data_IF_101352784966
#
_entry.id   IF_101352784966
#
_cell.length_a   1.000
_cell.length_b   1.000
_cell.length_c   1.000
_cell.angle_alpha   90.00
_cell.angle_beta   90.00
_cell.angle_gamma   90.00
#
_symmetry.space_group_name_H-M   'P 1'
#
loop_
_entity.id
_entity.type
_entity.pdbx_description
1 polymer ?
#
# COMPACT_ATOMS: atom_id res chain seq x y z
N UNK A 1 1.63 9.80 -11.13
CA UNK A 1 1.52 7.97 -10.90
C UNK A 1 0.06 7.99 -10.83
N UNK A 2 -0.50 6.60 -12.34
CA UNK A 2 -1.56 6.46 -11.77
C UNK A 2 -1.61 5.50 -10.78
N UNK A 3 -2.98 5.20 -9.76
CA UNK A 3 -3.51 4.40 -8.97
C UNK A 3 -2.57 2.68 -9.92
N UNK A 4 -3.39 2.43 -11.22
CA UNK A 4 -2.13 1.33 -11.72
C UNK A 4 -1.05 1.20 -11.77
N UNK A 5 -0.01 2.12 -11.93
CA UNK A 5 1.26 2.42 -11.90
C UNK A 5 1.66 1.98 -10.28
N UNK A 6 0.80 2.53 -9.56
CA UNK A 6 1.24 2.32 -7.84
C UNK A 6 0.93 1.27 -7.49
N UNK A 7 0.00 0.24 -7.86
CA UNK A 7 -0.64 -0.99 -7.90
C UNK A 7 0.79 -1.87 -8.68
N UNK A 8 1.23 -2.07 -9.31
CA UNK A 8 2.38 -2.80 -9.89
C UNK A 8 3.48 -2.16 -8.77
N UNK A 9 3.77 -1.29 -8.63
CA UNK A 9 5.23 -0.79 -7.61
C UNK A 9 4.76 -1.48 -6.33
N UNK A 10 3.72 -1.77 -5.64
CA UNK A 10 3.22 -2.55 -4.51
C UNK A 10 3.70 -3.77 -4.86
N UNK A 11 3.16 -4.57 -6.35
CA UNK A 11 3.20 -6.11 -6.33
C UNK A 11 5.07 -6.16 -6.42
N UNK A 12 5.60 -5.08 -6.87
CA UNK A 12 6.97 -5.82 -7.09
C UNK A 12 7.69 -5.58 -5.63
N UNK A 13 7.05 -4.76 -4.54
CA UNK A 13 7.94 -4.49 -3.32
C UNK A 13 7.58 -6.23 -2.38
N UNK A 14 6.31 -6.17 -2.63
CA UNK A 14 5.52 -7.61 -1.95
C UNK A 14 5.93 -8.63 -2.24
N UNK A 15 6.38 -8.94 -3.46
CA UNK A 15 6.95 -9.81 -4.40
C UNK A 15 5.37 -11.05 -4.81
N UNK A 16 4.59 -9.88 -4.68
CA UNK A 16 2.95 -11.12 -5.23
C UNK A 16 2.66 -9.70 -5.90
N UNK A 17 1.44 -10.63 -6.55
CA UNK A 17 0.48 -9.46 -7.28
C UNK A 17 -0.29 -9.25 -6.66
N UNK A 18 -0.38 -7.37 -6.41
CA UNK A 18 -1.61 -7.00 -6.04
C UNK A 18 -2.93 -6.95 -6.99
N UNK A 19 -4.02 -7.56 -6.39
CA UNK A 19 -5.44 -6.94 -7.23
C UNK A 19 -6.31 -6.02 -7.33
N UNK A 20 -6.22 -5.59 -5.36
CA UNK A 20 -6.95 -4.71 -4.89
C UNK A 20 -6.47 -3.33 -4.11
N UNK A 21 -6.53 -1.98 -3.68
CA UNK A 21 -5.97 -1.37 -3.00
C UNK A 21 -6.81 -0.66 -2.67
N UNK A 22 -6.96 -0.47 -1.36
CA UNK A 22 -7.84 0.36 -0.13
C UNK A 22 -7.29 1.18 0.77
N UNK A 23 -8.28 1.93 1.25
CA UNK A 23 -7.88 3.12 2.50
C UNK A 23 -7.56 2.27 3.83
N UNK A 24 -7.04 2.50 4.73
CA UNK A 24 -6.44 2.43 5.65
C UNK A 24 -7.68 1.85 6.64
N UNK A 25 -8.87 2.40 6.43
CA UNK A 25 -10.22 2.43 6.50
C UNK A 25 -11.04 0.81 5.85
N UNK A 26 -10.02 0.61 4.93
CA UNK A 26 -10.64 -0.51 4.27
C UNK A 26 -11.26 -0.05 3.23
N UNK A 27 -11.84 0.79 2.52
CA UNK A 27 -12.42 1.39 1.20
C UNK A 27 -12.07 1.36 0.44
N UNK A 28 -13.06 1.11 -0.88
CA UNK A 28 -11.70 1.15 -2.23
C UNK A 28 -11.38 2.68 -2.77
N UNK A 29 -9.85 2.68 -2.75
CA UNK A 29 -8.96 3.81 -3.04
C UNK A 29 -9.52 4.05 -4.44
N UNK A 30 -10.02 5.74 -4.61
CA UNK A 30 -10.17 6.63 -6.05
C UNK A 30 -8.98 6.93 -6.74
N UNK A 31 -8.31 7.72 -5.64
CA UNK A 31 -7.19 8.53 -5.68
C UNK A 31 -6.04 8.10 -4.85
N UNK A 32 -5.07 8.34 -4.85
CA UNK A 32 -3.84 8.05 -4.54
C UNK A 32 -3.74 9.09 -2.79
N UNK A 33 -4.42 10.24 -3.25
CA UNK A 33 -4.57 11.23 -2.11
C UNK A 33 -4.64 10.42 -1.06
N UNK A 34 -5.82 9.33 -1.07
CA UNK A 34 -6.02 9.27 -0.02
C UNK A 34 -5.22 7.99 0.99
N UNK A 35 -4.62 7.53 0.06
CA UNK A 35 -3.24 6.99 0.33
C UNK A 35 -2.38 7.21 1.64
N UNK A 36 -2.02 8.81 1.32
CA UNK A 36 -1.42 9.54 1.71
C UNK A 36 -1.35 10.19 3.35
N UNK A 37 -0.02 9.66 4.14
CA UNK A 37 0.12 9.98 4.83
C UNK A 37 0.89 11.21 5.45
N UNK A 38 0.62 12.75 6.38
CA UNK A 38 1.41 13.54 6.45
C UNK A 38 2.76 13.53 7.33
N UNK A 39 2.51 12.15 8.11
CA UNK A 39 3.45 12.26 9.42
C UNK A 39 3.33 10.69 10.05
N UNK A 40 4.39 9.60 9.76
CA UNK A 40 5.66 10.18 8.78
C UNK A 40 5.09 10.08 6.99
N UNK A 41 6.02 10.88 6.71
CA UNK A 41 5.40 11.38 5.13
C UNK A 41 5.51 9.71 4.40
N UNK A 42 4.30 9.64 3.86
CA UNK A 42 4.64 8.29 3.16
C UNK A 42 3.16 8.30 2.46
N UNK A 43 3.00 6.44 2.63
CA UNK A 43 1.36 6.05 2.30
C UNK A 43 0.84 4.80 2.51
N UNK A 44 0.10 4.63 3.13
CA UNK A 44 -0.51 3.68 3.64
C UNK A 44 -2.41 3.28 3.27
N UNK A 45 -2.46 2.09 3.77
CA UNK A 45 -3.65 1.32 3.42
C UNK A 45 -3.74 0.04 3.64
N UNK A 46 -4.66 -0.55 2.92
CA UNK A 46 -5.10 -2.51 2.56
C UNK A 46 -4.78 -2.45 1.35
N UNK A 47 -4.38 -3.76 1.08
CA UNK A 47 -4.47 -4.70 -0.24
C UNK A 47 -4.76 -5.91 -0.10
N UNK A 48 -5.17 -6.42 -1.57
CA UNK A 48 -5.60 -7.88 -1.51
C UNK A 48 -4.67 -8.39 -2.70
N UNK A 49 -4.23 -9.77 -2.41
CA UNK A 49 -2.99 -10.07 -3.11
C UNK A 49 -3.96 -11.10 -3.75
N UNK A 50 -3.58 -11.66 -5.19
CA UNK A 50 -3.87 -12.83 -5.93
C UNK A 50 -4.34 -14.19 -5.16
N UNK A 51 -3.79 -14.38 -4.10
CA UNK A 51 -4.60 -15.74 -3.25
C UNK A 51 -5.43 -14.94 -2.45
N UNK A 52 -6.48 -14.03 -2.45
CA UNK A 52 -7.39 -13.29 -1.95
C UNK A 52 -7.03 -13.11 -0.37
N UNK A 53 -5.57 -12.97 0.19
CA UNK A 53 -5.14 -12.74 1.24
C UNK A 53 -5.29 -11.06 1.58
N UNK A 54 -5.43 -10.54 2.33
CA UNK A 54 -5.87 -8.98 2.67
C UNK A 54 -4.73 -8.77 3.38
N UNK A 55 -3.75 -7.51 3.55
CA UNK A 55 -2.40 -7.00 4.26
C UNK A 55 -2.92 -5.73 4.28
N UNK A 56 -2.39 -5.00 6.11
CA UNK A 56 -1.95 -3.71 5.94
C UNK A 56 -0.97 -3.37 5.27
N UNK A 57 -0.50 -2.01 4.98
CA UNK A 57 0.79 -2.18 4.38
C UNK A 57 1.08 -0.60 4.34
N UNK A 58 2.61 -0.26 4.94
CA UNK A 58 2.69 1.04 4.97
C UNK A 58 3.84 1.64 4.23
N UNK A 59 4.52 2.55 3.40
CA UNK A 59 5.47 3.07 2.31
C UNK A 59 6.04 4.31 3.13
N UNK A 60 6.91 4.36 3.99
CA UNK A 60 7.39 6.05 4.31
C UNK A 60 8.90 5.83 4.13
N UNK A 61 9.22 7.39 3.96
CA UNK A 61 10.74 7.96 4.20
C UNK A 61 11.16 7.81 5.32
N UNK A 62 12.11 7.14 5.43
CA UNK A 62 13.13 7.63 6.78
C UNK A 62 14.13 8.49 6.84
N UNK A 63 14.27 9.51 7.85
CA UNK A 63 15.47 9.80 7.43
C UNK A 63 16.90 9.47 6.28
N UNK A 64 16.27 10.58 4.76
CA UNK A 64 17.53 10.66 4.05
C UNK A 64 16.28 10.32 3.25
N UNK A 65 17.09 9.55 2.35
CA UNK A 65 16.51 8.91 0.85
C UNK A 65 15.57 7.48 0.65
N UNK A 66 16.09 6.93 1.58
CA UNK A 66 15.64 5.65 1.99
C UNK A 66 13.77 5.75 2.20
N UNK A 67 13.25 4.58 1.19
CA UNK A 67 11.86 4.33 1.26
C UNK A 67 11.76 3.21 2.14
N UNK A 68 11.12 3.02 3.10
CA UNK A 68 10.96 2.11 3.83
C UNK A 68 9.25 1.51 3.57
N UNK A 69 9.26 -0.28 3.06
CA UNK A 69 7.99 -0.98 3.05
C UNK A 69 7.97 -1.85 4.17
N UNK A 70 6.73 -2.18 4.46
CA UNK A 70 6.32 -3.12 5.39
C UNK A 70 4.51 -3.70 4.96
N UNK A 71 4.85 -4.67 5.22
CA UNK A 71 3.62 -5.33 4.72
C UNK A 71 3.09 -6.32 6.22
N UNK A 72 1.52 -6.60 6.84
CA UNK A 72 1.36 -7.49 7.82
C UNK A 72 0.00 -8.11 7.33
N UNK A 73 -0.01 -9.33 7.00
CA UNK A 73 -1.41 -9.97 6.64
C UNK A 73 -2.01 -9.57 8.18
N UNK A 74 -3.78 -9.20 7.45
CA UNK A 74 -4.75 -9.05 8.64
C UNK A 74 -5.28 -10.58 8.68
N UNK A 75 -5.42 -10.88 9.90
CA UNK A 75 -5.74 -12.33 10.33
C UNK A 75 -7.45 -11.99 10.79
N UNK A 76 -8.09 -12.42 10.37
CA UNK A 76 -9.82 -12.28 10.29
C UNK A 76 -9.82 -12.96 12.07
#
# INVERSE_FOLDING_TARGET
MSLEEFQKDLSNRIGRRVTDVFTRDGEPVKDLIELYQPSPAGFAGQLVLSDSSRHSWELWQEAGEIWNFQSTRISR
#
